data_IF_457896291229
#
_entry.id   IF_457896291229
#
_cell.length_a   1.000
_cell.length_b   1.000
_cell.length_c   1.000
_cell.angle_alpha   90.00
_cell.angle_beta   90.00
_cell.angle_gamma   90.00
#
_symmetry.space_group_name_H-M   'P 1'
#
loop_
_entity.id
_entity.type
_entity.pdbx_description
1 polymer ?
#
# COMPACT_ATOMS: atom_id res chain seq x y z
N UNK A 1 -9.00 -24.13 -49.50
CA UNK A 1 -8.61 -22.91 -48.47
C UNK A 1 -9.25 -22.55 -47.35
N UNK A 2 -8.90 -23.66 -46.85
CA UNK A 2 -9.48 -24.11 -45.19
C UNK A 2 -8.49 -23.44 -44.04
N UNK A 3 -7.06 -23.98 -44.49
CA UNK A 3 -6.55 -23.38 -43.42
C UNK A 3 -5.86 -22.65 -42.52
N UNK A 4 -6.31 -21.25 -43.39
CA UNK A 4 -6.38 -19.94 -43.19
C UNK A 4 -7.54 -19.50 -41.22
N UNK A 5 -8.42 -19.82 -41.08
CA UNK A 5 -9.52 -19.82 -39.82
C UNK A 5 -8.73 -20.78 -39.17
N UNK A 6 -8.41 -21.96 -38.79
CA UNK A 6 -7.65 -22.46 -38.37
C UNK A 6 -6.38 -21.87 -37.18
N UNK A 7 -5.29 -21.63 -38.43
CA UNK A 7 -4.40 -20.58 -37.93
C UNK A 7 -4.63 -19.50 -37.18
N UNK A 8 -5.75 -18.63 -37.93
CA UNK A 8 -6.12 -17.70 -36.53
C UNK A 8 -6.50 -18.06 -35.48
N UNK A 9 -7.49 -18.69 -35.35
CA UNK A 9 -7.81 -19.45 -33.83
C UNK A 9 -6.91 -19.57 -32.73
N UNK A 10 -5.65 -20.65 -33.28
CA UNK A 10 -4.53 -20.99 -32.79
C UNK A 10 -3.13 -19.66 -32.41
N UNK A 11 -3.46 -18.53 -32.90
CA UNK A 11 -3.18 -17.79 -32.99
C UNK A 11 -3.50 -16.61 -31.73
N UNK A 12 -5.11 -16.59 -32.02
CA UNK A 12 -5.70 -15.64 -30.70
C UNK A 12 -5.41 -16.81 -29.60
N UNK A 13 -5.72 -18.18 -29.75
CA UNK A 13 -5.45 -18.73 -28.54
C UNK A 13 -3.76 -18.73 -27.71
N UNK A 14 -3.36 -18.76 -28.73
CA UNK A 14 -1.92 -18.45 -28.19
C UNK A 14 -1.80 -16.68 -27.33
N UNK A 15 -2.32 -16.08 -27.98
CA UNK A 15 -1.83 -14.29 -27.12
C UNK A 15 -2.59 -14.69 -26.22
N UNK A 16 -3.81 -15.28 -25.83
CA UNK A 16 -4.58 -15.27 -24.50
C UNK A 16 -4.17 -15.85 -23.74
N UNK A 17 -3.07 -17.42 -23.96
CA UNK A 17 -2.48 -17.88 -23.11
C UNK A 17 -1.47 -16.92 -23.07
N UNK A 18 -0.69 -16.52 -23.92
CA UNK A 18 0.68 -15.70 -23.02
C UNK A 18 -0.16 -14.33 -22.12
N UNK A 19 -1.16 -13.91 -22.52
CA UNK A 19 -1.50 -12.87 -21.40
C UNK A 19 -2.17 -13.42 -19.70
N UNK A 20 -2.70 -14.28 -19.76
CA UNK A 20 -2.66 -15.24 -18.89
C UNK A 20 -1.27 -15.77 -18.39
N UNK A 21 -0.24 -15.90 -18.39
CA UNK A 21 1.08 -16.10 -17.95
C UNK A 21 1.85 -14.43 -17.31
N UNK A 22 0.76 -13.33 -16.83
CA UNK A 22 0.82 -12.49 -16.18
C UNK A 22 1.09 -13.13 -14.44
N UNK A 23 3.15 -12.98 -14.61
CA UNK A 23 3.24 -13.22 -12.62
C UNK A 23 2.31 -12.55 -12.09
N UNK A 24 1.42 -13.36 -11.07
CA UNK A 24 0.88 -12.99 -9.95
C UNK A 24 1.12 -11.56 -9.17
N UNK A 25 1.47 -10.51 -9.96
CA UNK A 25 1.79 -9.25 -9.86
C UNK A 25 0.68 -8.87 -8.54
N UNK A 26 1.02 -8.70 -7.50
CA UNK A 26 0.37 -8.37 -6.45
C UNK A 26 -0.52 -7.33 -6.52
N UNK A 27 -2.03 -7.67 -6.60
CA UNK A 27 -2.96 -6.61 -7.48
C UNK A 27 -3.08 -5.38 -5.83
N UNK A 28 -3.17 -3.90 -6.38
CA UNK A 28 -3.01 -3.21 -5.73
C UNK A 28 -4.31 -3.47 -5.04
N UNK A 29 -5.73 -3.88 -5.72
CA UNK A 29 -6.81 -3.94 -4.95
C UNK A 29 -6.56 -5.24 -4.34
N UNK A 30 -6.44 -6.22 -4.31
CA UNK A 30 -6.30 -7.51 -3.68
C UNK A 30 -5.59 -7.21 -2.30
N UNK A 31 -4.15 -6.50 -2.27
CA UNK A 31 -3.62 -6.07 -1.22
C UNK A 31 -4.15 -5.34 -0.39
N UNK A 32 -4.59 -4.15 -0.97
CA UNK A 32 -5.79 -3.09 -0.16
C UNK A 32 -6.81 -3.87 0.69
N UNK A 33 -7.45 -5.03 -0.05
CA UNK A 33 -8.65 -5.63 1.01
C UNK A 33 -8.39 -6.48 1.79
N UNK A 34 -6.35 -7.09 2.24
CA UNK A 34 -5.92 -7.55 2.89
C UNK A 34 -5.07 -7.36 3.91
N UNK A 35 -5.72 -6.36 5.23
CA UNK A 35 -4.46 -5.61 6.07
C UNK A 35 -3.45 -6.57 6.26
N UNK A 36 -3.68 -7.65 6.87
CA UNK A 36 -2.71 -8.47 7.61
C UNK A 36 -1.45 -9.03 6.94
N UNK A 37 -1.90 -9.42 5.47
CA UNK A 37 -0.71 -9.73 4.67
C UNK A 37 -0.44 -8.30 3.90
N UNK A 38 -1.25 -6.53 3.78
CA UNK A 38 -0.18 -5.42 3.28
C UNK A 38 0.41 -5.39 4.84
N UNK A 39 0.60 -5.08 6.29
CA UNK A 39 1.25 -5.16 7.15
C UNK A 39 2.36 -5.53 7.34
N UNK A 40 2.31 -7.01 7.27
CA UNK A 40 3.66 -7.58 7.02
C UNK A 40 4.58 -7.57 5.69
N UNK A 41 4.08 -7.21 4.30
CA UNK A 41 4.87 -6.77 3.62
C UNK A 41 5.60 -5.18 3.63
N UNK A 42 4.62 -4.17 4.50
CA UNK A 42 5.03 -2.52 4.65
C UNK A 42 6.47 -3.39 5.54
N UNK A 43 6.37 -4.39 6.78
CA UNK A 43 7.27 -4.19 7.53
C UNK A 43 8.76 -5.00 6.53
N UNK A 44 8.88 -5.82 5.40
CA UNK A 44 9.73 -6.55 5.07
C UNK A 44 9.97 -5.34 4.47
N UNK A 45 9.43 -4.39 3.64
CA UNK A 45 9.59 -3.31 2.70
C UNK A 45 10.90 -2.64 3.68
N UNK A 46 10.60 -1.96 4.52
CA UNK A 46 11.21 -1.07 5.69
C UNK A 46 12.37 -1.75 5.88
N UNK A 47 12.39 -3.40 6.25
CA UNK A 47 13.38 -3.92 6.34
C UNK A 47 14.50 -3.99 5.01
N UNK A 48 14.37 -3.84 3.93
CA UNK A 48 14.61 -3.60 2.72
C UNK A 48 14.82 -5.66 2.15
N UNK A 49 13.87 -6.00 2.34
CA UNK A 49 13.62 -7.57 1.74
C UNK A 49 13.42 -7.38 -0.02
N UNK A 50 12.60 -6.75 -0.55
CA UNK A 50 12.28 -6.22 -1.65
C UNK A 50 12.34 -4.91 -2.38
N UNK A 51 12.63 -4.96 -3.88
CA UNK A 51 12.96 -3.80 -4.46
C UNK A 51 11.96 -2.95 -4.34
N UNK A 52 12.34 -1.36 -4.58
CA UNK A 52 11.94 -0.10 -4.49
C UNK A 52 10.37 0.00 -5.33
N UNK A 53 10.55 -1.21 -6.75
CA UNK A 53 9.28 -0.81 -7.14
C UNK A 53 8.25 -1.69 -6.55
N UNK A 54 8.43 -2.64 -6.53
CA UNK A 54 7.53 -3.75 -5.38
C UNK A 54 7.14 -2.63 -3.90
N UNK A 55 8.40 -2.20 -3.27
CA UNK A 55 7.61 -1.84 -2.50
C UNK A 55 6.68 -0.27 -2.55
N UNK A 56 6.62 0.48 -3.59
CA UNK A 56 6.18 1.46 -3.93
C UNK A 56 4.75 0.97 -4.37
N UNK A 57 4.49 -0.01 -4.69
CA UNK A 57 3.28 -0.96 -5.65
C UNK A 57 2.72 -1.00 -3.81
N UNK A 58 3.13 -1.77 -2.96
CA UNK A 58 2.48 -2.16 -1.25
C UNK A 58 1.85 -0.67 -1.06
N UNK A 59 3.09 0.69 -0.74
CA UNK A 59 2.55 1.97 -0.66
C UNK A 59 1.00 2.16 -1.32
N UNK A 60 1.43 1.85 -2.56
CA UNK A 60 -0.21 2.20 -3.26
C UNK A 60 -1.29 1.73 -2.79
N UNK A 61 -1.05 0.24 -2.30
CA UNK A 61 -2.30 -0.45 -1.99
C UNK A 61 -2.30 0.20 -0.60
N UNK A 62 -1.66 0.98 0.37
CA UNK A 62 -1.73 1.27 2.02
C UNK A 62 -2.63 2.26 1.54
N UNK A 63 -2.25 3.59 0.48
CA UNK A 63 -2.82 4.86 0.41
C UNK A 63 -4.02 4.63 0.18
N UNK A 64 -4.31 3.21 -1.00
CA UNK A 64 -6.10 2.96 -1.72
C UNK A 64 -6.59 3.05 -0.21
N UNK A 65 -6.23 1.67 0.60
CA UNK A 65 -6.80 1.35 2.16
C UNK A 65 -7.50 2.46 2.68
N UNK A 66 -6.22 3.28 2.81
CA UNK A 66 -6.54 4.35 3.70
C UNK A 66 -7.93 5.57 3.14
N UNK A 67 -7.69 5.80 1.76
CA UNK A 67 -8.39 6.68 1.30
C UNK A 67 -9.69 5.79 1.15
N UNK A 68 -9.79 4.88 1.35
CA UNK A 68 -11.44 3.65 0.92
C UNK A 68 -12.07 4.01 2.36
N UNK A 69 -11.39 4.56 3.58
CA UNK A 69 -12.19 4.63 4.66
C UNK A 69 -12.80 3.14 5.48
N UNK A 70 -11.75 2.19 4.90
CA UNK A 70 -11.48 0.79 5.47
C UNK A 70 -10.68 0.55 6.52
N UNK A 71 -9.92 1.64 6.86
CA UNK A 71 -8.55 1.48 8.01
C UNK A 71 -9.57 1.30 9.22
N UNK A 72 -8.97 0.58 10.24
CA UNK A 72 -9.66 0.70 11.61
C UNK A 72 -9.31 1.07 12.78
N UNK A 73 -9.51 1.05 13.74
CA UNK A 73 -8.97 1.11 14.84
C UNK A 73 -8.05 0.38 15.56
N UNK A 74 -8.27 -0.90 15.19
CA UNK A 74 -7.17 -2.26 15.40
C UNK A 74 -6.44 -2.26 14.83
N UNK A 75 -6.20 -1.48 13.55
CA UNK A 75 -4.73 -1.98 12.58
C UNK A 75 -3.33 -1.52 12.99
N UNK A 76 -3.35 -0.35 14.35
CA UNK A 76 -2.28 0.17 14.57
C UNK A 76 -2.52 -0.01 16.43
N UNK A 77 -2.09 -1.50 16.57
CA UNK A 77 -2.15 -2.04 18.00
C UNK A 77 -1.31 -1.47 19.18
N UNK A 78 0.26 -1.04 18.06
CA UNK A 78 1.03 -1.17 18.86
C UNK A 78 2.19 0.38 18.49
N UNK A 79 2.83 1.47 18.82
CA UNK A 79 3.80 2.24 18.75
C UNK A 79 4.36 1.89 17.26
N UNK A 80 4.87 0.75 17.46
CA UNK A 80 6.20 0.02 16.53
C UNK A 80 5.07 -0.18 14.89
N UNK A 81 3.43 -0.30 15.36
CA UNK A 81 3.17 0.09 14.04
C UNK A 81 2.37 1.24 13.20
N UNK A 82 2.66 2.10 14.04
CA UNK A 82 2.37 3.28 13.38
C UNK A 82 3.51 4.18 12.69
N UNK A 83 2.64 4.22 11.58
CA UNK A 83 3.79 5.06 10.53
C UNK A 83 4.96 6.21 10.92
N UNK A 84 5.78 6.05 10.76
CA UNK A 84 7.18 7.16 10.76
C UNK A 84 6.45 8.66 10.43
N UNK A 85 6.84 9.46 11.53
CA UNK A 85 6.11 11.29 11.72
C UNK A 85 6.73 11.61 10.35
N UNK A 86 6.21 12.18 8.94
CA UNK A 86 6.86 12.88 8.04
C UNK A 86 7.89 13.92 8.33
N UNK A 87 8.95 14.17 8.35
CA UNK A 87 9.52 15.62 8.67
C UNK A 87 9.27 17.36 8.26
N UNK A 88 8.10 16.88 7.63
CA UNK A 88 7.58 18.18 7.11
C UNK A 88 6.51 18.49 8.36
N UNK A 89 6.62 17.72 9.55
CA UNK A 89 5.61 18.18 10.64
C UNK A 89 6.39 18.21 11.77
N UNK A 90 8.23 18.67 11.42
CA UNK A 90 9.04 18.95 12.42
C UNK A 90 9.08 20.38 12.03
N UNK A 91 8.39 21.23 10.86
CA UNK A 91 9.11 22.01 10.62
C UNK A 91 8.37 23.51 11.45
N UNK A 92 9.27 24.44 12.14
CA UNK A 92 8.30 25.16 13.13
C UNK A 92 7.29 26.30 12.26
N UNK A 93 6.24 26.27 13.07
CA UNK A 93 5.26 26.99 12.11
C UNK A 93 5.49 28.52 12.13
N UNK A 94 6.40 29.23 11.14
CA UNK A 94 7.09 30.57 11.24
C UNK A 94 5.66 31.36 11.22
N UNK A 95 5.14 31.83 12.65
CA UNK A 95 4.46 32.84 12.82
C UNK A 95 3.37 32.35 14.16
N UNK A 96 3.84 32.98 15.35
CA UNK A 96 3.62 32.67 16.69
C UNK A 96 3.55 31.98 17.59
N UNK A 97 4.19 31.89 18.44
CA UNK A 97 4.80 30.98 20.09
C UNK A 97 3.36 30.07 19.34
N UNK A 98 3.96 28.51 19.67
CA UNK A 98 3.07 28.09 20.07
C UNK A 98 3.31 27.83 21.52
N UNK A 99 2.51 28.45 21.68
CA UNK A 99 2.22 28.19 23.43
C UNK A 99 1.61 27.35 23.98
N UNK A 100 2.81 25.98 24.05
CA UNK A 100 2.44 25.05 25.38
C UNK A 100 2.16 26.15 26.68
N UNK A 101 0.85 25.72 26.51
CA UNK A 101 0.37 25.90 28.01
C UNK A 101 0.70 24.91 29.03
N UNK A 102 1.79 25.02 29.72
CA UNK A 102 1.73 24.41 30.90
C UNK A 102 0.91 23.52 31.25
N UNK A 103 0.94 22.28 31.31
CA UNK A 103 -0.17 21.06 31.57
C UNK A 103 -1.50 21.93 32.97
N UNK A 104 -2.79 22.10 32.92
CA UNK A 104 -3.37 22.08 34.06
C UNK A 104 -4.52 21.05 33.57
N UNK A 105 -4.05 19.36 34.02
CA UNK A 105 -4.87 18.63 34.38
C UNK A 105 -5.42 18.66 35.91
N UNK A 106 -6.37 19.01 36.10
CA UNK A 106 -7.55 19.29 37.11
C UNK A 106 -8.18 18.32 37.18
N UNK A 107 -7.81 17.16 37.96
CA UNK A 107 -8.13 15.82 38.16
C UNK A 107 -9.66 16.11 39.05
N UNK A 108 -10.98 15.93 39.02
CA UNK A 108 -11.82 15.42 39.75
C UNK A 108 -11.80 13.72 39.90
#
# INVERSE_FOLDING_TARGET
MQRTPVVFAFAIHALVLAGCDRPQQVSVNALAADPARLHALRAQCRAGAHDGAFCAQVAQADLRRFLSGQAGPNEYQTLADLPPIPPSFDEPADGSAAIALPGQEDSP
#
